data_IF_228934783039
#
_entry.id   IF_228934783039
#
_cell.length_a   1.000
_cell.length_b   1.000
_cell.length_c   1.000
_cell.angle_alpha   90.00
_cell.angle_beta   90.00
_cell.angle_gamma   90.00
#
_symmetry.space_group_name_H-M   'P 1'
#
loop_
_entity.id
_entity.type
_entity.pdbx_description
1 polymer ?
#
# COMPACT_ATOMS: atom_id res chain seq x y z
N UNK A 1 -5.77 14.66 -3.04
CA UNK A 1 -5.38 13.17 -3.26
C UNK A 1 -6.51 12.18 -3.56
N UNK A 2 -7.20 12.58 -4.49
CA UNK A 2 -8.27 11.20 -5.19
C UNK A 2 -8.58 9.92 -5.84
N UNK A 3 -7.26 10.04 -6.16
CA UNK A 3 -7.01 8.79 -6.92
C UNK A 3 -5.26 7.84 -6.88
N UNK A 4 -4.78 7.85 -5.83
CA UNK A 4 -3.30 7.32 -5.68
C UNK A 4 -3.69 5.55 -5.17
N UNK A 5 -3.42 4.78 -6.31
CA UNK A 5 -3.93 3.54 -5.85
C UNK A 5 -2.69 2.59 -4.45
N UNK A 6 -3.15 2.12 -3.89
CA UNK A 6 -1.93 1.51 -2.99
C UNK A 6 -1.28 0.60 -3.53
N UNK A 7 -1.50 0.14 -4.44
CA UNK A 7 -0.36 -0.85 -5.59
C UNK A 7 0.61 -0.23 -5.98
N UNK A 8 0.72 1.68 -6.49
CA UNK A 8 1.89 2.25 -6.68
C UNK A 8 1.90 2.73 -5.73
N UNK A 9 1.53 2.88 -4.84
CA UNK A 9 2.18 3.20 -3.52
C UNK A 9 2.80 2.05 -2.95
N UNK A 10 2.89 0.73 -3.08
CA UNK A 10 3.96 -0.08 -3.10
C UNK A 10 4.89 -0.01 -3.85
N UNK A 11 5.09 0.19 -4.49
CA UNK A 11 5.76 0.62 -5.90
C UNK A 11 6.40 1.67 -5.92
N UNK A 12 6.32 2.95 -5.26
CA UNK A 12 6.88 3.67 -4.92
C UNK A 12 7.17 3.42 -3.78
N UNK A 13 7.24 3.07 -2.37
CA UNK A 13 7.92 2.89 -1.58
C UNK A 13 8.90 1.61 -1.49
N UNK A 14 9.22 1.00 -2.84
CA UNK A 14 10.24 0.34 -3.23
C UNK A 14 9.43 -1.61 -2.49
N UNK A 15 8.73 -1.72 -2.42
CA UNK A 15 7.93 -2.75 -1.59
C UNK A 15 8.24 -3.77 -2.95
N UNK A 16 7.75 -3.55 -4.08
CA UNK A 16 7.62 -4.11 -4.94
C UNK A 16 8.06 -3.62 -6.33
N UNK A 17 8.95 -4.78 -7.22
CA UNK A 17 9.65 -3.80 -8.26
C UNK A 17 8.44 -3.49 -9.23
N UNK A 18 7.30 -3.70 -9.32
CA UNK A 18 5.97 -3.19 -10.20
C UNK A 18 4.64 -3.12 -9.62
N UNK A 19 3.53 -2.03 -10.29
CA UNK A 19 2.30 -2.11 -9.76
C UNK A 19 1.58 -3.65 -9.65
N UNK A 20 2.25 -4.57 -11.22
CA UNK A 20 1.61 -6.04 -11.14
C UNK A 20 1.87 -6.86 -10.15
N UNK A 21 3.17 -6.48 -9.62
CA UNK A 21 3.63 -7.46 -8.53
C UNK A 21 2.68 -7.07 -7.13
N UNK A 22 2.65 -5.78 -7.06
CA UNK A 22 1.89 -4.82 -5.72
C UNK A 22 0.52 -5.83 -6.16
N UNK A 23 -0.45 -5.45 -7.00
CA UNK A 23 -1.50 -5.83 -7.41
C UNK A 23 -2.00 -7.58 -6.89
N UNK A 24 -1.12 -8.41 -7.27
CA UNK A 24 -0.79 -9.70 -6.95
C UNK A 24 -0.39 -10.06 -5.50
N UNK A 25 0.46 -9.21 -5.17
CA UNK A 25 0.08 -9.19 -3.19
C UNK A 25 -1.13 -8.68 -3.25
N UNK A 26 -2.01 -7.96 -3.19
CA UNK A 26 -3.05 -7.49 -3.00
C UNK A 26 -4.27 -8.67 -2.92
N UNK A 27 -4.07 -9.36 -4.34
CA UNK A 27 -4.96 -10.40 -4.38
C UNK A 27 -4.73 -11.69 -3.51
N UNK A 28 -3.13 -11.91 -3.49
CA UNK A 28 -2.82 -12.82 -2.73
C UNK A 28 -3.07 -12.56 -1.09
N UNK A 29 -3.90 -11.50 -0.46
CA UNK A 29 -3.97 -10.83 0.88
C UNK A 29 -2.81 -10.51 1.35
N UNK A 30 -1.48 -10.37 1.13
CA UNK A 30 -0.21 -10.07 1.35
C UNK A 30 -0.15 -8.78 1.48
N UNK A 31 -1.11 -7.94 0.92
CA UNK A 31 -0.80 -6.41 1.51
C UNK A 31 -1.48 -6.09 2.08
N UNK A 32 -1.05 -4.65 3.13
CA UNK A 32 -1.37 -4.49 4.38
C UNK A 32 -1.20 -2.96 4.23
N UNK A 33 -2.53 -1.97 4.12
CA UNK A 33 -2.08 -0.95 4.67
C UNK A 33 -2.84 -0.68 6.19
N UNK A 34 -1.74 0.32 7.29
CA UNK A 34 -2.46 0.76 8.74
C UNK A 34 -2.81 -0.88 9.17
N UNK A 35 -1.83 -1.60 9.19
CA UNK A 35 -2.25 -3.34 10.05
C UNK A 35 -3.41 -4.07 9.30
N UNK A 36 -4.13 -3.15 8.71
CA UNK A 36 -5.48 -4.00 7.48
C UNK A 36 -5.16 -4.18 6.86
N UNK A 37 -5.54 -5.55 6.21
CA UNK A 37 -5.35 -6.57 5.06
C UNK A 37 -6.28 -5.47 3.66
N UNK A 38 -5.54 -5.40 2.60
CA UNK A 38 -6.26 -5.13 1.17
C UNK A 38 -6.37 -5.98 0.39
N UNK A 39 -7.91 -6.30 0.19
CA UNK A 39 -8.67 -7.38 -0.63
C UNK A 39 -8.64 -6.51 -2.28
N UNK A 40 -8.73 -5.51 -2.08
CA UNK A 40 -9.20 -5.18 -3.72
C UNK A 40 -7.65 -4.22 -4.19
N UNK A 41 -7.77 -4.81 -5.03
CA UNK A 41 -6.66 -4.42 -6.01
C UNK A 41 -6.53 -2.59 -6.77
N UNK A 42 -7.39 -2.19 -6.96
CA UNK A 42 -7.71 -0.70 -7.19
C UNK A 42 -8.23 -0.23 -5.69
N UNK A 43 -8.10 -0.90 -4.78
CA UNK A 43 -7.66 0.09 -3.15
C UNK A 43 -6.86 1.57 -3.69
N UNK A 44 -8.02 2.45 -3.53
CA UNK A 44 -6.62 3.87 -3.52
C UNK A 44 -6.20 4.30 -1.20
N UNK A 45 -5.22 4.96 -1.40
CA UNK A 45 -4.87 5.45 -0.07
C UNK A 45 -5.51 7.35 -0.31
N UNK A 46 -6.39 7.40 0.51
CA UNK A 46 -6.96 8.55 0.97
C UNK A 46 -6.36 9.36 1.89
N UNK A 47 -6.29 10.61 2.39
CA UNK A 47 -5.57 11.72 3.22
C UNK A 47 -5.99 11.11 4.65
N UNK A 48 -7.84 10.48 4.91
CA UNK A 48 -8.32 9.65 5.42
C UNK A 48 -7.32 8.34 6.11
N UNK A 49 -6.43 7.84 5.57
CA UNK A 49 -5.95 6.64 5.84
C UNK A 49 -4.11 7.06 6.61
N UNK A 50 -4.20 8.29 6.45
CA UNK A 50 -2.70 9.03 7.17
C UNK A 50 -2.66 9.03 8.78
N UNK A 51 -2.06 7.90 9.80
CA UNK A 51 -2.28 8.15 10.99
C UNK A 51 -0.71 8.12 11.20
N UNK A 52 -0.74 9.16 12.22
CA UNK A 52 0.60 9.84 12.54
C UNK A 52 1.09 10.30 11.29
N UNK A 53 0.97 10.99 10.71
CA UNK A 53 1.48 11.70 9.57
C UNK A 53 2.17 10.92 8.47
N UNK A 54 1.59 9.57 8.71
CA UNK A 54 1.98 8.45 7.71
C UNK A 54 1.01 7.48 7.86
N UNK A 55 1.44 6.54 6.27
CA UNK A 55 0.24 5.30 6.34
C UNK A 55 1.61 4.09 6.27
N UNK A 56 1.19 3.46 7.09
CA UNK A 56 1.63 2.12 6.71
C UNK A 56 1.60 1.14 6.03
N UNK A 57 2.58 0.73 4.91
CA UNK A 57 2.20 0.06 4.21
C UNK A 57 2.82 -1.50 4.50
N UNK A 58 2.58 -2.72 4.11
CA UNK A 58 2.98 -3.90 4.25
C UNK A 58 3.18 -4.99 3.30
N UNK A 59 3.82 -5.16 2.91
CA UNK A 59 4.03 -6.36 1.62
C UNK A 59 4.58 -7.60 1.94
N UNK A 60 3.18 -8.45 2.39
CA UNK A 60 3.86 -9.71 3.34
C UNK A 60 4.59 -9.45 4.51
N UNK A 61 5.32 -10.36 4.88
CA UNK A 61 5.31 -11.04 6.24
C UNK A 61 6.93 -10.22 6.06
N UNK A 62 7.54 -9.40 5.67
CA UNK A 62 9.49 -9.10 5.79
C UNK A 62 9.11 -7.91 4.91
N UNK A 63 8.27 -6.99 4.62
CA UNK A 63 8.95 -6.25 3.48
C UNK A 63 7.66 -5.11 4.16
N UNK A 64 8.45 -3.93 4.81
CA UNK A 64 7.44 -2.73 5.42
C UNK A 64 8.05 -1.49 4.91
N UNK A 65 6.85 -0.13 4.44
CA UNK A 65 7.67 0.87 4.56
C UNK A 65 6.27 1.69 5.16
N UNK A 66 6.76 3.01 5.48
CA UNK A 66 6.29 4.16 5.93
C UNK A 66 5.81 5.19 4.90
N UNK A 67 4.77 5.35 4.12
CA UNK A 67 4.84 6.30 3.61
C UNK A 67 4.12 7.55 3.91
N UNK A 68 4.95 8.56 3.78
CA UNK A 68 4.08 9.78 3.89
C UNK A 68 4.12 10.70 3.17
N UNK A 69 2.71 11.79 3.11
CA UNK A 69 1.77 12.03 2.18
C UNK A 69 2.95 13.71 2.43
N UNK A 70 2.93 14.31 0.88
CA UNK A 70 3.53 15.36 1.01
C UNK A 70 2.68 16.65 0.57
#
# INVERSE_FOLDING_TARGET
FSDYLVAAAFTAAGLTESNGEARRLIKQGAAKVNDQQVKDQNATLAQSDVVDGSIKLSAGKKRHALVKPV
#
